data_IF_379436836750
#
_entry.id   IF_379436836750
#
_cell.length_a   1.000
_cell.length_b   1.000
_cell.length_c   1.000
_cell.angle_alpha   90.00
_cell.angle_beta   90.00
_cell.angle_gamma   90.00
#
_symmetry.space_group_name_H-M   'P 1'
#
loop_
_entity.id
_entity.type
_entity.pdbx_description
1 polymer ?
#
# COMPACT_ATOMS: atom_id res chain seq x y z
N UNK A 1 5.88 -63.11 25.67
CA UNK A 1 5.17 -62.68 25.90
C UNK A 1 6.06 -61.27 26.64
N UNK A 2 7.67 -60.46 25.97
CA UNK A 2 7.91 -59.40 26.49
C UNK A 2 7.50 -58.36 26.57
N UNK A 3 7.11 -57.86 27.61
CA UNK A 3 7.06 -56.33 27.75
C UNK A 3 8.37 -55.64 28.34
N UNK A 4 8.60 -54.64 27.20
CA UNK A 4 9.70 -54.26 28.23
C UNK A 4 8.85 -52.43 28.69
N UNK A 5 8.68 -52.61 29.77
CA UNK A 5 8.92 -51.46 30.81
C UNK A 5 10.09 -50.35 30.69
N UNK A 6 9.37 -49.08 29.28
CA UNK A 6 11.00 -48.33 29.41
C UNK A 6 10.44 -47.51 30.66
N UNK A 7 11.64 -47.01 31.55
CA UNK A 7 11.19 -46.53 32.68
C UNK A 7 11.29 -45.04 32.18
N UNK A 8 10.48 -44.61 32.93
CA UNK A 8 9.29 -42.99 32.47
C UNK A 8 11.16 -42.06 32.70
N UNK A 9 12.17 -42.05 33.16
CA UNK A 9 13.40 -41.36 33.19
C UNK A 9 14.23 -41.04 31.90
N UNK A 10 13.95 -42.66 31.23
CA UNK A 10 14.92 -42.64 30.03
C UNK A 10 13.92 -41.69 28.63
N UNK A 11 12.42 -41.45 28.90
CA UNK A 11 12.33 -41.07 28.31
C UNK A 11 11.92 -39.35 28.05
N UNK A 12 11.87 -39.46 29.11
CA UNK A 12 12.09 -37.50 29.35
C UNK A 12 13.84 -37.39 29.23
N UNK A 13 14.71 -37.93 29.25
CA UNK A 13 16.16 -37.48 28.94
C UNK A 13 16.23 -37.63 27.90
N UNK A 14 15.45 -38.24 26.69
CA UNK A 14 15.47 -38.36 25.48
C UNK A 14 14.72 -36.99 24.53
N UNK A 15 14.24 -37.00 25.49
CA UNK A 15 12.67 -35.54 25.03
C UNK A 15 13.61 -34.25 25.28
N UNK A 16 14.31 -34.42 26.57
CA UNK A 16 15.47 -32.95 26.92
C UNK A 16 16.19 -32.86 25.91
N UNK A 17 16.89 -33.72 25.73
CA UNK A 17 18.26 -34.10 24.66
C UNK A 17 17.65 -33.31 23.04
N UNK A 18 16.63 -33.97 22.76
CA UNK A 18 15.64 -33.70 21.44
C UNK A 18 15.95 -32.16 21.64
N UNK A 19 15.16 -31.56 22.23
CA UNK A 19 14.99 -29.98 22.51
C UNK A 19 16.18 -29.58 22.81
N UNK A 20 16.89 -29.60 23.59
CA UNK A 20 18.67 -29.01 23.71
C UNK A 20 19.53 -28.88 22.62
N UNK A 21 18.99 -30.33 21.30
CA UNK A 21 19.65 -29.77 20.05
C UNK A 21 18.52 -29.26 18.98
N UNK A 22 17.60 -29.07 19.27
CA UNK A 22 16.24 -28.14 18.52
C UNK A 22 16.74 -27.19 18.75
N UNK A 23 17.27 -26.47 20.08
CA UNK A 23 17.92 -25.23 20.55
C UNK A 23 18.94 -25.06 19.74
N UNK A 24 19.67 -25.91 20.31
CA UNK A 24 21.09 -25.36 19.46
C UNK A 24 21.11 -25.09 18.04
N UNK A 25 19.94 -26.25 17.09
CA UNK A 25 20.00 -25.74 15.74
C UNK A 25 18.90 -25.01 15.58
N UNK A 26 18.13 -23.73 16.24
CA UNK A 26 17.89 -22.47 16.19
C UNK A 26 18.77 -21.58 16.17
N UNK A 27 19.78 -21.69 17.37
CA UNK A 27 20.45 -20.78 17.95
C UNK A 27 21.38 -21.00 17.07
N UNK A 28 22.08 -21.91 16.63
CA UNK A 28 23.24 -22.29 15.90
C UNK A 28 22.97 -21.51 14.03
N UNK A 29 21.38 -22.07 13.41
CA UNK A 29 20.57 -21.47 12.23
C UNK A 29 20.69 -20.06 12.65
N UNK A 30 20.21 -19.91 13.80
CA UNK A 30 19.62 -18.20 13.80
C UNK A 30 21.11 -17.34 13.80
N UNK A 31 22.05 -17.91 14.57
CA UNK A 31 23.33 -17.19 14.63
C UNK A 31 24.00 -17.00 12.96
N UNK A 32 23.81 -17.68 11.84
CA UNK A 32 24.56 -18.21 10.54
C UNK A 32 23.86 -16.92 10.08
N UNK A 33 22.48 -17.05 10.25
CA UNK A 33 21.57 -15.69 9.23
C UNK A 33 22.10 -14.55 10.19
N UNK A 34 21.95 -14.53 11.19
CA UNK A 34 22.01 -12.96 11.12
C UNK A 34 23.83 -12.36 11.06
N UNK A 35 24.80 -13.02 11.08
CA UNK A 35 25.98 -12.93 10.79
C UNK A 35 26.35 -12.95 9.53
N UNK A 36 25.47 -13.20 8.29
CA UNK A 36 25.62 -12.33 7.24
C UNK A 36 25.75 -11.00 6.98
N UNK A 37 27.37 -10.55 7.00
CA UNK A 37 27.28 -9.33 6.62
C UNK A 37 25.94 -8.36 6.35
N UNK A 38 25.18 -7.69 7.10
CA UNK A 38 24.52 -6.91 6.46
C UNK A 38 24.47 -5.74 5.40
N UNK A 39 24.87 -5.74 4.45
CA UNK A 39 25.07 -5.01 3.11
C UNK A 39 23.53 -4.41 3.47
N UNK A 40 24.07 -2.79 3.34
CA UNK A 40 22.85 -2.23 3.44
C UNK A 40 22.40 -2.57 1.57
N UNK A 41 20.91 -2.33 2.27
CA UNK A 41 19.68 -2.38 1.31
C UNK A 41 20.02 -1.40 0.24
N UNK A 42 19.88 -1.33 -1.17
CA UNK A 42 19.81 -0.69 -2.54
C UNK A 42 19.19 0.39 -1.63
N UNK A 43 17.78 1.18 -0.86
CA UNK A 43 17.41 2.04 -0.49
C UNK A 43 18.36 2.56 0.34
N UNK A 44 18.50 2.04 1.27
CA UNK A 44 19.53 2.63 2.42
C UNK A 44 21.02 3.18 1.71
N UNK A 45 21.60 2.26 0.99
CA UNK A 45 22.63 2.29 -0.15
C UNK A 45 22.16 4.11 -0.89
N UNK A 46 21.50 3.97 -0.98
CA UNK A 46 21.16 5.52 -2.26
C UNK A 46 20.88 6.39 -1.32
N UNK A 47 19.99 6.28 0.26
CA UNK A 47 19.92 7.16 1.20
C UNK A 47 21.26 8.04 1.32
N UNK A 48 22.18 7.25 2.38
CA UNK A 48 23.04 7.24 2.88
C UNK A 48 24.27 8.10 1.49
N UNK A 49 24.21 7.78 0.46
CA UNK A 49 25.16 8.37 -0.54
C UNK A 49 24.71 9.78 -0.80
N UNK A 50 23.21 10.17 -0.87
CA UNK A 50 22.63 11.48 -0.58
C UNK A 50 22.72 11.86 0.55
N UNK A 51 22.85 11.69 1.55
CA UNK A 51 23.23 12.11 3.21
C UNK A 51 24.55 12.58 2.95
N UNK A 52 25.49 12.02 2.59
CA UNK A 52 26.99 12.65 2.06
C UNK A 52 27.32 13.30 0.88
N UNK A 53 26.23 13.09 0.09
CA UNK A 53 26.09 14.32 -1.41
C UNK A 53 26.73 15.62 -1.19
N UNK A 54 26.91 16.16 -2.70
CA UNK A 54 27.21 17.73 -2.72
C UNK A 54 26.84 18.37 -3.84
N UNK A 55 26.19 19.13 -4.15
CA UNK A 55 25.91 19.77 -5.53
C UNK A 55 26.45 21.24 -5.60
N UNK A 56 27.14 21.70 -6.51
CA UNK A 56 27.95 22.92 -6.79
C UNK A 56 28.36 23.20 -5.12
N UNK A 57 29.50 22.10 -4.65
CA UNK A 57 30.00 22.79 -3.60
C UNK A 57 29.35 22.70 -2.03
N UNK A 58 27.85 22.76 -2.46
CA UNK A 58 27.04 22.75 -0.92
C UNK A 58 26.40 21.20 -0.80
N UNK A 59 26.46 20.88 0.59
CA UNK A 59 25.73 19.95 0.78
C UNK A 59 24.50 19.59 0.30
N UNK A 60 23.69 18.39 0.27
CA UNK A 60 22.23 18.52 -0.05
C UNK A 60 21.66 18.48 1.13
N UNK A 61 20.09 18.73 1.26
CA UNK A 61 19.42 18.54 2.66
C UNK A 61 19.09 17.29 3.23
N UNK A 62 19.18 17.25 4.44
CA UNK A 62 18.77 16.11 5.32
C UNK A 62 17.38 15.81 4.56
N UNK A 63 17.84 14.19 3.99
CA UNK A 63 16.33 13.32 4.06
C UNK A 63 14.76 13.67 4.52
N UNK A 64 15.58 13.84 5.74
CA UNK A 64 14.21 13.63 6.92
C UNK A 64 13.71 14.71 7.41
N UNK A 65 13.93 15.67 6.51
CA UNK A 65 13.55 17.64 6.54
C UNK A 65 12.16 17.38 6.02
N UNK A 66 11.49 18.54 6.31
CA UNK A 66 10.12 18.19 5.85
C UNK A 66 9.94 18.54 4.28
N UNK A 67 8.65 17.77 3.85
CA UNK A 67 8.55 17.47 2.60
C UNK A 67 8.59 19.24 2.03
N UNK A 68 7.79 20.01 2.63
CA UNK A 68 8.09 21.42 2.32
C UNK A 68 9.47 21.97 2.33
N UNK A 69 10.54 21.72 2.62
CA UNK A 69 11.77 22.09 2.37
C UNK A 69 12.62 21.72 1.87
N UNK A 70 12.03 20.51 1.42
CA UNK A 70 12.65 19.39 0.31
C UNK A 70 11.93 20.08 -0.88
N UNK A 71 10.83 20.50 -0.72
CA UNK A 71 10.40 21.12 -2.24
C UNK A 71 11.26 22.64 -2.77
N UNK A 72 11.69 22.63 -1.64
CA UNK A 72 11.96 24.41 -1.70
C UNK A 72 13.67 24.17 -1.95
N UNK A 73 13.99 23.27 -1.46
CA UNK A 73 15.43 22.67 -2.17
C UNK A 73 14.91 22.51 -3.74
N UNK A 74 14.49 21.40 -4.16
CA UNK A 74 14.52 21.28 -5.64
C UNK A 74 14.10 22.16 -6.57
N UNK A 75 12.99 23.39 -5.98
CA UNK A 75 12.32 24.54 -6.77
C UNK A 75 13.66 25.55 -6.72
N UNK A 76 14.87 25.22 -6.35
CA UNK A 76 16.15 26.30 -6.47
C UNK A 76 17.12 25.86 -7.75
N UNK A 77 16.68 24.45 -7.96
CA UNK A 77 17.85 23.94 -8.95
C UNK A 77 17.46 24.24 -10.52
N UNK A 78 18.13 23.86 -11.27
CA UNK A 78 17.75 24.20 -12.66
C UNK A 78 17.30 22.21 -13.32
N UNK A 79 17.24 22.10 -14.42
CA UNK A 79 16.29 21.28 -14.89
C UNK A 79 17.51 19.74 -14.79
N UNK A 80 18.77 20.42 -14.99
CA UNK A 80 20.14 19.58 -15.34
C UNK A 80 20.59 18.99 -14.07
N UNK A 81 21.02 20.28 -13.23
CA UNK A 81 20.98 19.41 -11.85
C UNK A 81 20.17 18.69 -11.18
N UNK A 82 18.52 18.75 -11.37
CA UNK A 82 17.35 18.12 -10.84
C UNK A 82 17.87 16.49 -11.31
N UNK A 83 18.12 16.63 -12.56
CA UNK A 83 18.13 15.40 -13.41
C UNK A 83 19.83 14.64 -13.06
N UNK A 84 20.90 15.30 -12.67
CA UNK A 84 21.58 14.76 -12.03
C UNK A 84 22.09 14.34 -10.78
N UNK A 85 21.07 15.27 -9.86
CA UNK A 85 20.43 14.19 -8.19
C UNK A 85 19.60 13.01 -8.90
N UNK A 86 18.36 13.09 -9.53
CA UNK A 86 17.89 11.89 -10.15
C UNK A 86 18.81 10.64 -10.63
N UNK A 87 19.69 10.68 -11.28
CA UNK A 87 20.54 9.51 -11.49
C UNK A 87 21.64 9.01 -10.74
N UNK A 88 21.98 9.89 -10.03
CA UNK A 88 23.20 9.75 -9.03
C UNK A 88 22.40 9.21 -7.54
N UNK A 89 21.23 9.19 -7.26
CA UNK A 89 20.93 8.87 -5.94
C UNK A 89 19.00 8.25 -6.22
N UNK A 90 18.89 7.60 -7.17
CA UNK A 90 17.26 7.36 -7.92
C UNK A 90 16.79 7.18 -7.21
N UNK A 91 17.22 5.79 -6.22
CA UNK A 91 15.80 5.44 -4.76
C UNK A 91 15.90 6.19 -4.13
N UNK A 92 16.55 7.10 -3.46
CA UNK A 92 16.24 8.56 -2.36
C UNK A 92 15.67 9.47 -3.33
N UNK A 93 16.01 10.05 -4.41
CA UNK A 93 15.09 10.83 -4.70
C UNK A 93 13.39 10.25 -5.63
N UNK A 94 13.68 8.99 -5.86
CA UNK A 94 12.39 8.26 -6.48
C UNK A 94 11.47 8.28 -5.31
N UNK A 95 12.08 7.87 -4.00
CA UNK A 95 10.85 7.98 -3.02
C UNK A 95 10.98 9.10 -1.83
N UNK A 96 11.50 10.46 -2.34
CA UNK A 96 11.04 11.33 -1.40
C UNK A 96 10.47 12.17 -1.43
N UNK A 97 9.80 12.18 -0.33
CA UNK A 97 8.70 13.41 -0.24
C UNK A 97 8.72 15.03 -0.19
N UNK A 98 8.60 15.62 -0.90
CA UNK A 98 8.64 17.32 -1.81
C UNK A 98 9.79 17.15 -2.87
N UNK A 99 9.93 15.98 -3.23
CA UNK A 99 11.00 15.83 -5.13
C UNK A 99 9.67 16.10 -5.97
N UNK A 100 9.88 16.87 -7.07
CA UNK A 100 8.59 16.98 -8.06
C UNK A 100 8.51 15.92 -8.15
N UNK A 101 6.99 15.53 -8.47
CA UNK A 101 6.64 14.26 -8.97
C UNK A 101 7.31 13.62 -9.80
N UNK A 102 7.53 14.60 -11.54
CA UNK A 102 8.30 14.19 -12.46
C UNK A 102 9.35 13.69 -12.15
N UNK A 103 10.00 14.28 -11.52
CA UNK A 103 11.35 13.65 -11.01
C UNK A 103 11.70 12.77 -10.43
N UNK A 104 10.46 12.25 -9.83
CA UNK A 104 10.28 11.09 -8.76
C UNK A 104 9.84 9.99 -9.64
N UNK A 105 9.16 10.60 -11.02
CA UNK A 105 8.81 9.24 -12.41
C UNK A 105 10.39 9.15 -12.77
N UNK A 106 11.00 9.97 -13.18
CA UNK A 106 12.24 9.11 -13.82
C UNK A 106 13.72 9.06 -12.65
N UNK A 107 13.35 9.39 -11.50
CA UNK A 107 14.65 8.34 -10.60
C UNK A 107 13.84 7.15 -10.41
N UNK A 108 12.57 6.49 -10.13
CA UNK A 108 12.39 5.29 -10.38
C UNK A 108 12.03 4.73 -11.16
N UNK A 109 12.08 5.13 -12.58
CA UNK A 109 12.64 4.45 -14.05
C UNK A 109 14.04 3.97 -14.08
N UNK A 110 14.96 4.90 -13.61
CA UNK A 110 16.21 4.98 -13.23
C UNK A 110 16.71 3.41 -12.35
N UNK A 111 16.25 3.45 -11.32
CA UNK A 111 16.30 2.53 -10.39
C UNK A 111 15.59 1.43 -10.58
N UNK A 112 14.59 1.08 -11.36
CA UNK A 112 13.61 -0.05 -12.11
C UNK A 112 14.99 -0.79 -12.66
N UNK A 113 15.44 0.17 -13.81
CA UNK A 113 16.61 -0.05 -14.89
C UNK A 113 17.63 -1.02 -14.16
N UNK A 114 18.17 -0.39 -13.40
CA UNK A 114 19.44 -0.70 -12.36
C UNK A 114 18.71 -2.10 -12.16
N UNK A 115 17.71 -1.99 -10.97
CA UNK A 115 17.41 -3.31 -10.65
C UNK A 115 17.09 -4.75 -11.23
N UNK A 116 16.29 -4.21 -12.39
CA UNK A 116 16.36 -4.73 -13.57
C UNK A 116 17.89 -5.86 -14.33
N UNK A 117 18.59 -4.85 -14.21
CA UNK A 117 19.93 -5.39 -14.70
C UNK A 117 20.85 -6.08 -13.58
N UNK A 118 20.36 -5.86 -12.31
CA UNK A 118 20.54 -6.88 -11.03
C UNK A 118 20.54 -8.54 -11.05
N UNK A 119 18.82 -8.21 -11.33
CA UNK A 119 17.86 -8.60 -11.19
C UNK A 119 18.32 -10.34 -12.75
N UNK A 120 18.69 -9.90 -13.69
CA UNK A 120 18.98 -10.32 -14.94
C UNK A 120 20.19 -11.37 -14.66
N UNK A 121 21.45 -10.51 -13.84
CA UNK A 121 22.33 -11.52 -13.54
C UNK A 121 22.25 -12.47 -12.65
N UNK A 122 21.49 -11.89 -11.90
CA UNK A 122 21.06 -13.02 -10.38
C UNK A 122 20.40 -14.28 -10.89
N UNK A 123 19.22 -14.09 -11.95
CA UNK A 123 18.78 -15.35 -12.41
C UNK A 123 19.53 -16.47 -13.27
N UNK A 124 20.58 -16.10 -13.64
CA UNK A 124 22.15 -16.72 -14.24
C UNK A 124 22.86 -17.04 -13.22
N UNK A 125 22.91 -16.66 -12.05
CA UNK A 125 24.30 -16.89 -10.62
C UNK A 125 24.06 -18.56 -10.55
N UNK A 126 25.02 -19.17 -10.77
CA UNK A 126 25.44 -20.08 -10.79
C UNK A 126 25.65 -20.85 -8.95
N UNK A 127 25.98 -19.37 -7.78
CA UNK A 127 25.70 -19.22 -7.13
C UNK A 127 24.78 -19.36 -6.07
N UNK A 128 23.84 -19.13 -6.82
CA UNK A 128 21.86 -19.26 -5.95
C UNK A 128 21.61 -20.89 -6.34
N UNK A 129 20.61 -21.20 -5.40
CA UNK A 129 19.73 -21.86 -5.88
C UNK A 129 18.53 -21.38 -6.86
N UNK A 130 18.46 -23.07 -7.36
CA UNK A 130 17.63 -23.18 -8.58
C UNK A 130 16.19 -21.91 -7.85
N UNK A 131 15.54 -21.81 -7.13
CA UNK A 131 14.60 -21.17 -6.20
C UNK A 131 14.94 -19.50 -6.08
N UNK A 132 16.20 -19.24 -5.92
CA UNK A 132 16.56 -18.09 -5.59
C UNK A 132 17.04 -17.28 -7.58
N UNK A 133 17.41 -18.51 -8.02
CA UNK A 133 17.47 -17.62 -9.96
C UNK A 133 15.77 -17.74 -10.32
N UNK A 134 15.20 -18.21 -10.27
CA UNK A 134 13.79 -18.05 -10.83
C UNK A 134 13.17 -17.04 -9.96
N UNK A 135 13.11 -16.75 -8.76
CA UNK A 135 12.66 -15.51 -8.06
C UNK A 135 13.18 -14.25 -8.38
N UNK A 136 14.66 -14.40 -8.65
CA UNK A 136 15.28 -13.16 -9.77
C UNK A 136 14.35 -13.18 -10.98
N UNK A 137 14.53 -14.10 -12.00
CA UNK A 137 13.53 -14.32 -13.11
C UNK A 137 12.48 -13.41 -12.96
N UNK A 138 11.48 -13.98 -11.93
CA UNK A 138 10.19 -13.19 -11.25
C UNK A 138 10.26 -11.53 -11.49
N UNK A 139 11.08 -11.11 -10.48
CA UNK A 139 11.20 -9.36 -10.05
C UNK A 139 11.84 -9.23 -11.80
N UNK A 140 12.48 -9.84 -12.11
CA UNK A 140 13.34 -9.05 -13.07
C UNK A 140 12.09 -8.85 -15.16
N UNK A 141 11.42 -9.79 -14.87
CA UNK A 141 10.75 -9.59 -15.53
C UNK A 141 9.35 -8.70 -14.93
N UNK A 142 9.21 -8.89 -13.60
CA UNK A 142 8.46 -7.72 -13.18
C UNK A 142 9.19 -6.23 -13.52
N UNK A 143 10.41 -6.21 -13.85
CA UNK A 143 11.11 -4.83 -13.38
C UNK A 143 10.75 -4.11 -14.85
N UNK A 144 10.63 -5.31 -15.85
CA UNK A 144 10.47 -4.97 -17.50
C UNK A 144 8.95 -4.62 -17.34
N UNK A 145 8.15 -5.22 -16.73
CA UNK A 145 6.88 -4.83 -17.17
C UNK A 145 6.56 -3.35 -16.43
N UNK A 146 7.07 -2.78 -15.25
CA UNK A 146 7.04 -1.74 -14.98
C UNK A 146 7.72 -0.18 -15.32
N UNK A 147 8.56 -0.58 -16.24
CA UNK A 147 9.22 -0.05 -17.12
C UNK A 147 8.97 0.43 -18.96
N UNK A 148 7.45 -0.33 -18.84
CA UNK A 148 6.66 0.29 -20.41
C UNK A 148 6.65 1.67 -20.18
N UNK A 149 6.54 1.76 -21.51
CA UNK A 149 6.39 3.37 -21.73
C UNK A 149 5.04 3.69 -21.06
N UNK A 150 4.87 5.18 -20.64
CA UNK A 150 3.69 5.91 -20.15
C UNK A 150 3.69 5.64 -18.59
N UNK A 151 4.36 4.60 -17.92
CA UNK A 151 3.70 3.99 -16.80
C UNK A 151 5.06 4.92 -15.77
N UNK A 152 4.06 5.87 -14.52
CA UNK A 152 4.32 6.83 -13.77
C UNK A 152 4.66 5.93 -12.05
N UNK A 153 6.21 5.57 -12.16
CA UNK A 153 6.18 4.82 -10.61
C UNK A 153 6.44 5.94 -9.51
N UNK A 154 5.42 6.18 -8.83
CA UNK A 154 6.14 7.20 -7.28
C UNK A 154 6.73 6.79 -6.66
N UNK A 155 6.67 5.41 -6.15
CA UNK A 155 7.55 4.72 -5.28
C UNK A 155 7.85 3.76 -5.48
N UNK A 156 9.04 3.84 -5.51
CA UNK A 156 9.84 2.07 -5.48
C UNK A 156 10.49 1.73 -4.40
N UNK A 157 10.79 0.03 -3.88
CA UNK A 157 11.81 -0.17 -2.86
C UNK A 157 11.95 -1.30 -3.06
N UNK A 158 13.25 -1.73 -4.12
CA UNK A 158 13.22 -3.58 -4.16
C UNK A 158 13.45 -3.99 -2.55
N UNK A 159 13.74 -4.02 -1.56
CA UNK A 159 14.05 -4.62 -0.77
C UNK A 159 12.76 -5.43 -0.15
N UNK A 160 13.23 -6.85 0.49
CA UNK A 160 12.35 -7.74 0.77
C UNK A 160 11.42 -7.82 -0.19
N UNK A 161 10.17 -8.34 -0.05
CA UNK A 161 9.13 -8.38 -1.15
C UNK A 161 9.12 -7.19 -1.96
N UNK A 162 9.36 -6.25 -1.51
CA UNK A 162 9.22 -4.86 -2.59
C UNK A 162 7.72 -4.19 -2.26
N UNK A 163 8.50 -2.40 -2.59
CA UNK A 163 7.21 -1.64 -2.01
C UNK A 163 6.91 -0.90 -3.28
N UNK A 164 6.01 -0.46 -3.55
CA UNK A 164 5.70 0.28 -4.73
C UNK A 164 4.53 0.98 -5.14
N UNK A 165 4.63 1.99 -5.70
CA UNK A 165 3.48 2.97 -5.67
C UNK A 165 3.25 3.50 -7.67
N UNK A 166 2.30 3.77 -8.33
CA UNK A 166 1.96 3.76 -9.39
C UNK A 166 0.86 4.45 -9.44
N UNK A 167 1.08 5.71 -10.93
CA UNK A 167 -0.11 6.96 -10.69
C UNK A 167 -0.95 6.69 -12.36
N UNK A 168 -2.15 7.18 -12.06
CA UNK A 168 -2.57 6.92 -13.57
C UNK A 168 -2.98 8.74 -13.69
N UNK A 169 -3.26 9.29 -14.75
CA UNK A 169 -3.79 10.44 -14.59
C UNK A 169 -2.11 11.50 -14.58
N UNK A 170 -2.75 12.27 -13.98
CA UNK A 170 -1.64 14.12 -13.95
C UNK A 170 -1.49 14.39 -12.58
N UNK A 171 -1.26 13.95 -11.77
CA UNK A 171 -0.76 14.37 -10.07
C UNK A 171 -0.94 15.69 -10.02
N UNK A 172 -0.02 16.64 -10.55
CA UNK A 172 0.42 17.61 -10.53
C UNK A 172 -0.42 18.89 -10.98
N UNK A 173 -1.78 18.19 -11.92
CA UNK A 173 -2.67 19.17 -12.66
C UNK A 173 -4.26 18.17 -12.26
N UNK A 174 -4.21 17.54 -11.00
CA UNK A 174 -5.78 16.91 -10.88
C UNK A 174 -6.24 18.40 -9.71
N UNK A 175 -7.69 18.00 -10.38
CA UNK A 175 -8.38 18.35 -9.63
C UNK A 175 -8.92 17.70 -8.14
N UNK A 176 -8.56 16.36 -8.40
CA UNK A 176 -9.25 15.28 -7.15
C UNK A 176 -8.24 14.08 -7.25
N UNK A 177 -7.95 13.45 -6.40
CA UNK A 177 -6.71 12.39 -6.04
C UNK A 177 -7.83 11.36 -5.73
N UNK A 178 -7.48 10.33 -5.96
CA UNK A 178 -7.67 8.93 -5.65
C UNK A 178 -6.68 8.48 -5.24
N UNK A 179 -6.82 7.68 -3.91
CA UNK A 179 -5.67 6.63 -3.36
C UNK A 179 -6.22 5.41 -3.22
N UNK A 180 -5.83 4.50 -4.07
CA UNK A 180 -6.17 3.11 -3.32
C UNK A 180 -5.15 2.32 -2.66
N UNK A 181 -5.32 1.66 -1.16
CA UNK A 181 -4.86 1.22 -0.15
C UNK A 181 -5.51 -0.31 -0.16
N UNK A 182 -4.27 -1.20 -0.39
CA UNK A 182 -4.75 -2.94 -0.80
C UNK A 182 -5.02 -3.43 0.38
N UNK A 183 -5.06 -4.67 0.47
CA UNK A 183 -5.37 -5.93 1.97
C UNK A 183 -3.76 -6.78 2.14
N UNK A 184 -3.69 -7.68 2.31
CA UNK A 184 -3.02 -8.93 2.25
C UNK A 184 -2.36 -8.90 1.13
N UNK A 185 -1.44 -9.92 1.26
CA UNK A 185 -0.34 -10.56 0.20
C UNK A 185 -0.48 -9.87 -0.83
N UNK A 186 -0.15 -8.44 -1.02
CA UNK A 186 0.64 -6.99 -1.79
C UNK A 186 1.63 -6.63 -1.65
N UNK A 187 2.82 -7.22 -2.98
CA UNK A 187 3.90 -6.95 -2.50
C UNK A 187 4.25 -6.52 -4.20
N UNK A 188 5.83 -6.09 -4.55
CA UNK A 188 6.26 -5.70 -6.08
C UNK A 188 5.53 -7.09 -6.76
N UNK A 189 5.24 -8.09 -6.84
CA UNK A 189 5.11 -9.12 -7.20
C UNK A 189 3.68 -9.85 -8.00
N UNK A 190 2.95 -9.64 -6.96
CA UNK A 190 1.44 -8.98 -6.42
C UNK A 190 1.05 -7.88 -7.14
N UNK A 191 1.52 -6.63 -7.28
CA UNK A 191 1.31 -5.50 -7.34
C UNK A 191 0.06 -5.35 -8.84
N UNK A 192 0.31 -5.95 -9.79
CA UNK A 192 -0.16 -6.49 -11.09
C UNK A 192 -0.21 -7.67 -11.29
N UNK A 193 -1.40 -7.93 -11.56
CA UNK A 193 -2.16 -9.59 -12.35
C UNK A 193 -2.58 -9.17 -13.46
N UNK A 194 -2.35 -10.42 -14.45
CA UNK A 194 -3.17 -10.85 -15.50
C UNK A 194 -4.48 -11.24 -15.83
N UNK A 195 -4.48 -12.24 -14.79
CA UNK A 195 -5.55 -13.37 -13.74
C UNK A 195 -6.41 -12.45 -13.16
N UNK A 196 -7.90 -12.14 -13.09
CA UNK A 196 -8.59 -11.48 -12.32
C UNK A 196 -7.65 -10.10 -11.85
N UNK A 197 -6.98 -8.98 -12.57
CA UNK A 197 -6.51 -8.20 -12.82
C UNK A 197 -7.05 -6.95 -11.47
N UNK A 198 -8.37 -7.43 -11.26
CA UNK A 198 -9.27 -6.28 -10.24
C UNK A 198 -8.79 -6.67 -8.79
N UNK A 199 -8.17 -7.86 -8.42
CA UNK A 199 -7.37 -8.41 -7.53
C UNK A 199 -6.53 -7.65 -7.04
N UNK A 200 -6.01 -6.94 -7.93
CA UNK A 200 -4.38 -6.14 -7.62
C UNK A 200 -4.49 -4.58 -7.77
N UNK A 201 -3.47 -3.96 -7.34
CA UNK A 201 -3.96 -2.33 -6.97
C UNK A 201 -3.59 -2.07 -8.42
N UNK A 202 -3.15 -2.23 -9.31
CA UNK A 202 -2.66 -1.86 -10.75
C UNK A 202 -4.16 -1.84 -11.35
N UNK A 203 -4.83 -2.74 -11.29
CA UNK A 203 -6.14 -3.19 -11.48
C UNK A 203 -7.30 -2.51 -11.59
N UNK A 204 -7.09 -2.20 -10.12
CA UNK A 204 -8.13 -1.80 -8.93
C UNK A 204 -7.89 -0.35 -9.18
N UNK A 205 -6.91 0.49 -9.15
CA UNK A 205 -6.79 1.63 -9.51
C UNK A 205 -6.99 2.36 -11.54
N UNK A 206 -6.48 1.50 -12.17
CA UNK A 206 -6.93 1.69 -13.33
C UNK A 206 -8.66 1.29 -13.81
N UNK A 207 -9.25 0.72 -13.01
CA UNK A 207 -10.64 -0.03 -13.25
C UNK A 207 -11.43 2.04 -12.78
N UNK A 208 -11.15 2.48 -11.40
CA UNK A 208 -11.40 3.31 -11.02
C UNK A 208 -11.38 4.68 -11.30
N UNK A 209 -9.76 4.30 -12.14
CA UNK A 209 -9.55 5.97 -13.17
C UNK A 209 -10.28 5.77 -14.35
N UNK A 210 -10.59 4.74 -14.74
CA UNK A 210 -11.89 4.81 -16.08
C UNK A 210 -12.87 5.03 -15.47
N UNK A 211 -13.15 4.47 -14.58
CA UNK A 211 -14.71 4.88 -14.20
C UNK A 211 -14.83 6.47 -13.66
N UNK A 212 -14.17 6.72 -13.02
CA UNK A 212 -13.61 8.54 -12.46
C UNK A 212 -14.16 9.35 -13.95
N UNK A 213 -13.30 9.04 -15.49
CA UNK A 213 -13.48 9.73 -16.43
C UNK A 213 -14.39 9.42 -17.37
N UNK A 214 -15.49 8.12 -16.88
CA UNK A 214 -16.74 8.00 -17.96
C UNK A 214 -17.57 8.79 -17.24
N UNK A 215 -17.18 9.04 -16.05
CA UNK A 215 -18.74 9.62 -15.15
C UNK A 215 -18.74 11.00 -15.07
N UNK A 216 -17.17 11.54 -15.46
CA UNK A 216 -17.35 12.95 -15.24
C UNK A 216 -15.94 12.99 -16.22
N UNK A 217 -15.99 13.49 -17.31
CA UNK A 217 -14.65 13.92 -18.25
C UNK A 217 -13.98 15.40 -17.96
N UNK A 218 -15.33 16.18 -17.54
CA UNK A 218 -14.31 17.51 -17.32
C UNK A 218 -13.45 17.59 -15.97
N UNK A 219 -13.89 16.63 -15.32
CA UNK A 219 -13.04 16.98 -13.40
C UNK A 219 -11.80 16.03 -13.97
N UNK A 220 -10.71 17.11 -13.83
CA UNK A 220 -9.22 16.37 -14.07
C UNK A 220 -8.81 15.30 -12.58
N UNK A 221 -8.90 13.95 -12.81
CA UNK A 221 -8.58 13.10 -11.24
C UNK A 221 -7.31 12.78 -11.79
N UNK A 222 -6.40 12.05 -10.60
CA UNK A 222 -5.60 11.17 -10.83
C UNK A 222 -5.30 9.78 -9.90
N UNK A 223 -5.11 8.74 -9.90
CA UNK A 223 -5.57 7.41 -9.21
C UNK A 223 -4.35 7.06 -9.07
N UNK A 224 -4.22 6.81 -7.69
CA UNK A 224 -2.65 6.17 -7.07
C UNK A 224 -2.93 4.62 -6.43
N UNK A 225 -2.77 3.92 -7.11
CA UNK A 225 -1.90 2.83 -7.01
C UNK A 225 -1.11 2.16 -5.82
N UNK A 226 -1.27 2.68 -4.79
CA UNK A 226 -0.34 2.30 -3.38
C UNK A 226 -0.34 0.86 -2.66
N UNK A 227 0.88 0.39 -2.92
CA UNK A 227 1.84 -0.38 -2.47
C UNK A 227 3.02 -0.07 -1.69
N UNK A 228 3.00 1.02 -0.99
CA UNK A 228 4.14 1.46 -0.56
C UNK A 228 4.41 1.45 1.37
N UNK A 229 3.72 0.14 1.79
CA UNK A 229 3.91 -0.64 3.31
C UNK A 229 4.01 -2.18 3.36
N UNK A 230 4.09 -2.80 3.93
CA UNK A 230 4.94 -4.11 4.19
C UNK A 230 3.23 -4.60 4.50
N UNK A 231 2.81 -5.33 3.86
CA UNK A 231 1.31 -6.02 3.99
C UNK A 231 1.35 -7.25 4.95
N UNK A 232 0.50 -7.78 5.66
CA UNK A 232 0.07 -8.97 6.34
C UNK A 232 0.81 -10.26 4.92
N UNK A 233 0.92 -11.10 4.90
CA UNK A 233 1.42 -12.48 4.57
C UNK A 233 0.53 -13.38 5.06
N UNK A 234 -0.48 -13.59 4.22
CA UNK A 234 -1.52 -14.80 4.46
C UNK A 234 -2.87 -13.68 5.32
N UNK A 235 -3.65 -14.95 6.21
CA UNK A 235 -4.33 -14.48 6.78
C UNK A 235 -3.86 -15.15 8.59
N UNK A 236 -2.63 -14.54 8.56
CA UNK A 236 -2.05 -15.55 9.70
C UNK A 236 -2.13 -14.35 10.73
N UNK A 237 -1.39 -14.26 11.82
CA UNK A 237 -1.02 -13.34 12.61
C UNK A 237 -1.00 -12.20 12.63
N UNK A 238 -0.22 -11.37 11.49
CA UNK A 238 0.22 -10.18 10.93
C UNK A 238 -1.36 -9.69 10.81
N UNK A 239 -1.79 -10.24 9.78
CA UNK A 239 -3.28 -10.04 9.34
C UNK A 239 -4.15 -10.03 10.43
N UNK A 240 -3.93 -10.39 11.26
CA UNK A 240 -4.99 -10.50 12.60
C UNK A 240 -4.68 -9.53 13.50
N UNK A 241 -3.65 -8.83 14.15
CA UNK A 241 -3.15 -7.57 14.44
C UNK A 241 -3.11 -6.37 13.43
N UNK A 242 -2.70 -5.02 14.10
CA UNK A 242 -2.74 -3.83 13.56
C UNK A 242 -1.11 -3.42 13.40
N UNK A 243 -0.07 -3.83 13.64
CA UNK A 243 1.54 -3.78 13.69
C UNK A 243 1.75 -3.64 12.12
N UNK A 244 1.07 -3.93 11.26
CA UNK A 244 1.40 -3.88 9.15
C UNK A 244 0.76 -2.60 9.17
N UNK A 245 -0.16 -2.46 9.98
CA UNK A 245 -1.57 -1.01 9.62
C UNK A 245 -0.70 -0.12 10.20
N UNK A 246 -0.14 0.24 11.92
CA UNK A 246 0.25 1.19 11.87
C UNK A 246 2.26 1.67 11.60
N UNK A 247 2.51 0.67 10.72
CA UNK A 247 3.80 0.68 10.10
C UNK A 247 3.50 1.53 8.93
N UNK A 248 2.69 1.33 7.95
CA UNK A 248 1.95 1.53 7.08
C UNK A 248 1.48 2.90 6.79
N UNK A 249 0.62 3.19 8.54
CA UNK A 249 -0.31 5.10 8.46
C UNK A 249 1.11 5.48 8.28
N UNK A 250 1.90 5.30 9.19
CA UNK A 250 3.14 6.25 9.55
C UNK A 250 3.53 6.87 7.62
N UNK A 251 3.40 5.89 6.54
CA UNK A 251 3.98 5.95 5.12
C UNK A 251 2.79 6.71 4.97
N UNK A 252 1.40 6.49 4.67
CA UNK A 252 0.52 6.83 4.15
C UNK A 252 0.46 8.47 4.33
N UNK A 253 0.40 8.60 5.90
CA UNK A 253 0.59 9.90 6.19
C UNK A 253 1.12 10.99 5.71
N UNK A 254 2.84 10.40 5.84
CA UNK A 254 4.12 11.25 5.26
C UNK A 254 3.79 11.43 3.92
N UNK A 255 2.35 10.07 2.84
CA UNK A 255 2.74 11.03 1.53
C UNK A 255 1.81 11.92 1.25
N UNK A 256 0.84 11.74 2.31
CA UNK A 256 -0.20 12.69 1.99
C UNK A 256 -0.21 14.22 1.48
N UNK A 257 0.45 14.12 2.96
CA UNK A 257 1.00 15.40 3.50
C UNK A 257 1.86 16.16 2.36
N UNK A 258 2.69 15.08 1.33
CA UNK A 258 3.39 15.81 0.58
C UNK A 258 3.22 15.45 -1.02
N UNK A 259 1.70 15.18 -1.37
CA UNK A 259 1.26 15.25 -2.45
C UNK A 259 0.92 16.74 -3.10
N UNK A 260 1.38 17.11 -4.33
CA UNK A 260 1.28 18.49 -4.78
C UNK A 260 -0.29 18.98 -4.58
N UNK A 261 0.05 20.44 -4.40
CA UNK A 261 -1.29 21.51 -4.26
C UNK A 261 -1.89 20.47 -3.29
N UNK A 262 -3.27 21.53 -3.40
CA UNK A 262 -4.31 21.27 -2.00
C UNK A 262 -5.62 21.11 -2.42
N UNK A 263 -5.30 19.92 -3.31
CA UNK A 263 -6.37 19.12 -4.24
C UNK A 263 -7.38 17.87 -3.25
N UNK A 264 -8.06 18.08 -3.46
CA UNK A 264 -9.17 16.82 -2.32
C UNK A 264 -8.59 15.35 -2.50
N UNK A 265 -8.36 14.31 -1.37
CA UNK A 265 -8.51 13.21 -1.73
C UNK A 265 -9.19 12.34 -0.87
N UNK A 266 -9.49 11.10 -2.06
CA UNK A 266 -10.18 10.13 -1.57
C UNK A 266 -9.83 9.12 -1.22
N UNK A 267 -9.37 8.64 -0.22
CA UNK A 267 -9.05 6.78 0.13
C UNK A 267 -9.82 5.81 0.09
N UNK A 268 -9.27 4.50 -1.08
CA UNK A 268 -10.03 3.06 -1.27
C UNK A 268 -9.32 2.68 -0.58
N UNK A 269 -10.19 2.36 0.37
CA UNK A 269 -9.27 0.76 1.41
C UNK A 269 -9.77 -0.59 1.56
N UNK A 270 -8.99 -1.37 0.93
CA UNK A 270 -9.58 -2.64 1.08
C UNK A 270 -8.97 -3.45 1.65
N UNK A 271 -10.23 -4.74 2.27
CA UNK A 271 -9.66 -5.28 3.26
C UNK A 271 -8.98 -5.11 4.16
N UNK A 272 -7.31 -5.64 4.05
CA UNK A 272 -6.40 -5.45 5.70
C UNK A 272 -6.01 -3.74 5.01
N UNK A 273 -6.13 -3.08 4.14
CA UNK A 273 -6.08 -1.78 4.08
C UNK A 273 -6.99 -1.07 4.33
N UNK A 274 -8.55 -1.57 4.88
CA UNK A 274 -9.39 -0.44 5.94
C UNK A 274 -8.89 -0.48 7.37
N UNK A 275 -8.07 -1.46 7.58
CA UNK A 275 -7.11 -1.28 9.19
C UNK A 275 -6.40 -0.31 9.23
N UNK A 276 -5.05 -0.35 7.78
CA UNK A 276 -4.19 0.52 7.71
C UNK A 276 -5.31 2.39 7.70
N UNK A 277 -5.66 2.50 7.26
CA UNK A 277 -6.81 3.85 6.93
C UNK A 277 -7.27 3.91 8.08
N UNK A 278 -8.32 3.34 9.44
CA UNK A 278 -8.50 3.29 9.93
C UNK A 278 -7.51 3.76 11.30
N UNK A 279 -6.37 3.34 11.22
CA UNK A 279 -5.39 3.27 12.14
C UNK A 279 -4.61 4.92 11.57
N UNK A 280 -4.78 5.21 10.65
CA UNK A 280 -3.93 6.35 10.21
C UNK A 280 -5.08 7.34 9.85
N UNK A 281 -6.42 7.46 10.33
CA UNK A 281 -7.01 8.33 10.36
C UNK A 281 -6.89 9.53 10.94
N UNK A 282 -6.59 9.60 12.39
CA UNK A 282 -6.97 10.85 12.89
C UNK A 282 -5.45 11.46 13.04
N UNK A 283 -4.54 11.08 11.74
CA UNK A 283 -3.61 12.15 11.68
C UNK A 283 -3.19 12.40 10.50
N UNK A 284 -4.82 12.14 9.26
CA UNK A 284 -4.76 12.71 8.17
C UNK A 284 -4.78 13.72 7.72
N UNK A 285 -4.30 14.75 7.07
CA UNK A 285 -4.02 15.71 6.82
C UNK A 285 -5.60 15.78 6.04
N UNK A 286 -6.03 17.49 6.34
CA UNK A 286 -7.31 18.31 6.16
C UNK A 286 -7.70 17.89 4.63
N UNK A 287 -7.33 17.62 3.67
CA UNK A 287 -7.58 17.98 2.62
C UNK A 287 -7.44 16.18 1.80
N UNK A 288 -7.90 15.06 3.03
CA UNK A 288 -8.18 13.74 2.64
C UNK A 288 -10.06 14.49 3.27
N UNK A 289 -10.67 14.51 2.24
CA UNK A 289 -12.63 14.27 1.96
C UNK A 289 -12.73 13.20 2.28
N UNK A 290 -12.49 12.00 2.01
CA UNK A 290 -13.22 10.40 2.12
C UNK A 290 -12.46 9.47 2.47
N UNK A 291 -12.78 8.67 3.32
CA UNK A 291 -12.32 7.25 3.26
C UNK A 291 -13.15 6.49 2.92
N UNK A 292 -13.43 5.61 1.58
CA UNK A 292 -14.19 4.80 1.36
C UNK A 292 -13.42 3.04 1.79
N UNK A 293 -14.37 2.63 2.52
CA UNK A 293 -13.68 1.07 2.62
C UNK A 293 -14.60 0.28 2.21
N UNK A 294 -13.76 -1.22 1.93
CA UNK A 294 -14.87 -2.00 1.05
C UNK A 294 -14.17 -3.39 1.19
N UNK A 295 -15.02 -4.50 1.79
CA UNK A 295 -15.10 -6.09 2.58
C UNK A 295 -13.98 -5.74 3.62
N UNK A 296 -13.84 -5.03 4.38
CA UNK A 296 -13.36 -4.53 5.35
C UNK A 296 -13.49 -5.45 6.91
N UNK A 297 -12.36 -5.75 7.33
CA UNK A 297 -12.50 -6.80 8.12
C UNK A 297 -12.76 -5.78 9.83
N UNK A 298 -12.78 -3.90 9.46
CA UNK A 298 -12.58 -3.66 10.42
C UNK A 298 -11.83 -2.52 10.26
N UNK A 299 -11.89 -1.34 11.22
CA UNK A 299 -11.21 0.02 11.07
C UNK A 299 -10.27 0.61 12.66
N UNK A 300 -10.28 -0.39 13.57
CA UNK A 300 -9.36 -0.04 14.61
C UNK A 300 -10.38 0.75 15.48
N UNK A 301 -11.53 0.45 15.41
CA UNK A 301 -12.37 1.71 16.29
C UNK A 301 -13.58 0.97 16.32
N UNK A 302 -14.50 1.36 17.47
CA UNK A 302 -15.61 0.86 17.77
C UNK A 302 -17.17 1.87 16.66
N UNK A 303 -16.67 3.02 16.73
CA UNK A 303 -18.10 3.98 15.71
C UNK A 303 -16.82 4.88 14.65
N UNK A 304 -17.69 5.07 13.64
CA UNK A 304 -16.67 6.25 12.64
C UNK A 304 -16.30 7.39 13.29
N UNK A 305 -17.00 7.58 14.20
CA UNK A 305 -16.71 8.90 15.32
C UNK A 305 -15.61 8.99 15.85
N UNK A 306 -14.84 7.74 16.54
CA UNK A 306 -13.73 7.33 17.21
C UNK A 306 -12.58 6.84 15.92
N UNK A 307 -12.77 7.61 14.56
CA UNK A 307 -11.63 7.55 13.98
C UNK A 307 -10.55 9.24 14.23
N UNK A 308 -11.27 9.95 14.79
CA UNK A 308 -11.08 11.45 14.99
C UNK A 308 -10.53 12.05 13.47
N UNK A 309 -11.62 11.93 12.79
CA UNK A 309 -11.19 12.05 11.23
C UNK A 309 -12.59 13.41 10.78
N UNK A 310 -11.79 14.40 9.55
CA UNK A 310 -12.92 15.32 9.10
C UNK A 310 -13.76 14.74 8.01
N UNK A 311 -12.72 13.38 7.38
CA UNK A 311 -13.45 12.65 6.24
C UNK A 311 -14.49 11.79 6.43
N UNK A 312 -15.19 12.15 5.13
CA UNK A 312 -16.58 11.21 5.58
C UNK A 312 -16.25 9.68 5.57
N UNK A 313 -17.05 9.13 6.01
CA UNK A 313 -16.73 7.58 5.85
C UNK A 313 -17.32 7.03 5.41
N UNK A 314 -17.33 6.48 4.13
CA UNK A 314 -18.22 5.25 3.66
C UNK A 314 -17.57 3.99 3.67
N UNK A 315 -18.65 3.20 3.75
CA UNK A 315 -18.22 1.63 3.84
C UNK A 315 -19.23 0.56 2.81
N UNK A 316 -18.76 -0.55 2.30
CA UNK A 316 -19.77 -1.45 1.64
C UNK A 316 -19.02 -2.53 1.85
N UNK A 317 -20.02 -3.36 1.76
CA UNK A 317 -19.53 -4.98 1.68
C UNK A 317 -20.29 -5.68 0.50
N UNK A 318 -19.87 -6.84 -0.57
CA UNK A 318 -20.45 -7.48 -1.22
C UNK A 318 -21.01 -8.77 -0.19
N UNK A 319 -22.41 -9.01 -0.83
CA UNK A 319 -23.08 -10.01 0.11
C UNK A 319 -22.46 -11.29 0.07
N UNK A 320 -21.59 -11.71 -1.17
CA UNK A 320 -20.87 -12.82 -0.89
C UNK A 320 -19.64 -13.14 -0.83
N UNK A 321 -19.52 -11.81 0.57
CA UNK A 321 -17.52 -11.78 0.65
C UNK A 321 -17.74 -12.08 2.14
N UNK A 322 -16.93 -13.06 1.78
CA UNK A 322 -16.08 -14.12 3.46
C UNK A 322 -15.91 -13.21 4.55
N UNK A 323 -15.64 -11.72 4.25
CA UNK A 323 -14.93 -11.26 5.50
C UNK A 323 -16.22 -11.26 6.02
N UNK A 324 -18.15 -11.42 5.84
CA UNK A 324 -18.77 -11.12 6.64
C UNK A 324 -18.55 -12.12 8.24
N UNK A 325 -17.99 -13.09 8.17
CA UNK A 325 -17.51 -14.26 9.26
C UNK A 325 -16.25 -14.28 10.05
N UNK A 326 -15.66 -12.70 9.70
CA UNK A 326 -14.80 -12.41 10.65
C UNK A 326 -15.57 -11.78 11.49
N UNK A 327 -15.22 -12.18 12.71
CA UNK A 327 -15.49 -11.50 14.01
C UNK A 327 -15.15 -9.98 14.25
N UNK A 328 -16.14 -9.14 14.08
CA UNK A 328 -16.21 -8.17 14.42
C UNK A 328 -15.85 -7.61 16.10
N UNK A 329 -14.23 -7.81 16.82
CA UNK A 329 -14.28 -7.52 17.69
C UNK A 329 -12.71 -7.42 17.52
N UNK A 330 -12.47 -6.66 19.07
CA UNK A 330 -11.25 -6.35 19.17
C UNK A 330 -10.73 -6.62 20.77
N UNK A 331 -9.90 -7.99 20.62
CA UNK A 331 -9.43 -8.51 22.00
C UNK A 331 -8.01 -8.60 22.07
N UNK A 332 -7.45 -7.78 22.90
CA UNK A 332 -5.74 -8.15 24.03
C UNK A 332 -4.91 -7.83 22.49
N UNK A 333 -5.04 -6.94 21.61
CA UNK A 333 -4.60 -6.52 20.33
C UNK A 333 -4.98 -7.42 18.91
N UNK A 334 -5.78 -8.56 19.00
CA UNK A 334 -6.32 -9.09 18.23
C UNK A 334 -7.85 -8.98 17.66
N UNK A 335 -7.75 -8.73 16.25
CA UNK A 335 -9.53 -8.42 15.77
C UNK A 335 -8.88 -6.98 15.36
N UNK A 336 -9.80 -6.36 14.79
CA UNK A 336 -10.10 -4.74 13.98
C UNK A 336 -11.05 -4.24 14.22
N UNK A 337 -12.26 -4.30 15.34
CA UNK A 337 -13.21 -3.59 15.99
C UNK A 337 -14.45 -3.86 14.81
N UNK A 338 -15.15 -2.98 15.33
CA UNK A 338 -16.72 -3.42 15.07
C UNK A 338 -16.53 -3.29 13.29
N UNK A 339 -17.75 -3.86 12.10
CA UNK A 339 -18.12 -4.02 11.27
C UNK A 339 -18.56 -2.21 10.75
N UNK A 340 -17.53 -1.88 9.63
CA UNK A 340 -17.96 -0.65 9.02
C UNK A 340 -19.41 -0.30 8.50
N UNK A 341 -19.91 -1.74 7.90
CA UNK A 341 -21.46 -1.61 7.15
C UNK A 341 -22.21 -1.71 8.33
N UNK A 342 -22.44 -2.42 9.81
CA UNK A 342 -22.97 -2.10 11.06
C UNK A 342 -23.81 -0.88 10.90
N UNK A 343 -25.14 -0.94 11.92
CA UNK A 343 -25.65 0.51 11.95
C UNK A 343 -24.88 0.92 13.31
N UNK A 344 -24.45 0.41 13.91
CA UNK A 344 -23.68 0.80 15.06
C UNK A 344 -22.43 1.78 14.67
N UNK A 345 -21.67 1.18 13.76
CA UNK A 345 -20.64 1.92 13.45
C UNK A 345 -20.80 3.01 12.96
N UNK A 346 -21.47 3.64 12.25
CA UNK A 346 -22.08 4.87 11.81
C UNK A 346 -21.19 5.44 10.54
N UNK A 347 -20.85 4.53 9.61
CA UNK A 347 -20.38 4.63 8.36
C UNK A 347 -21.43 5.34 7.21
N UNK A 348 -21.07 5.52 6.19
CA UNK A 348 -22.20 5.81 5.10
C UNK A 348 -22.27 4.61 4.33
N UNK A 349 -23.21 4.03 4.40
CA UNK A 349 -22.96 2.47 3.63
C UNK A 349 -23.54 2.80 2.31
N UNK A 350 -23.20 1.94 1.42
CA UNK A 350 -23.25 2.26 -0.27
C UNK A 350 -23.46 0.48 -0.38
N UNK A 351 -24.19 0.42 -1.42
CA UNK A 351 -24.25 -0.28 -2.37
C UNK A 351 -22.98 -0.88 -2.91
N UNK A 352 -22.95 -2.41 -2.77
CA UNK A 352 -21.81 -2.64 -3.04
C UNK A 352 -22.55 -4.25 -4.72
N UNK A 353 -23.81 -3.67 -4.88
CA UNK A 353 -24.36 -4.87 -6.13
C UNK A 353 -23.35 -5.38 -6.75
N UNK A 354 -23.81 -6.29 -8.11
CA UNK A 354 -22.86 -6.51 -8.86
C UNK A 354 -21.44 -7.34 -8.71
N UNK A 355 -20.46 -6.70 -7.47
CA UNK A 355 -19.64 -7.12 -7.01
C UNK A 355 -19.63 -8.28 -6.86
N UNK A 356 -18.62 -9.51 -6.80
CA UNK A 356 -18.49 -10.93 -6.73
C UNK A 356 -17.60 -11.10 -5.59
N UNK A 357 -17.75 -11.35 -4.77
CA UNK A 357 -16.87 -11.85 -3.28
C UNK A 357 -15.78 -10.82 -2.98
N UNK A 358 -14.57 -11.26 -2.50
CA UNK A 358 -13.99 -10.35 -1.50
C UNK A 358 -12.95 -9.36 -2.56
N UNK A 359 -12.87 -9.79 -3.57
CA UNK A 359 -12.27 -9.46 -4.70
C UNK A 359 -12.86 -8.38 -5.68
N UNK A 360 -14.03 -8.51 -5.67
CA UNK A 360 -14.94 -8.14 -6.55
C UNK A 360 -14.97 -6.22 -6.73
N UNK A 361 -14.81 -5.78 -5.90
CA UNK A 361 -15.51 -4.02 -5.66
C UNK A 361 -14.38 -3.09 -6.62
N UNK A 362 -14.03 -3.75 -7.55
CA UNK A 362 -13.10 -2.41 -8.51
C UNK A 362 -13.40 -3.25 -9.97
N UNK A 363 -14.34 -4.87 -9.85
CA UNK A 363 -14.64 -5.01 -11.62
C UNK A 363 -15.65 -3.75 -12.10
N UNK A 364 -15.49 -3.66 -13.23
CA UNK A 364 -16.07 -3.17 -14.19
C UNK A 364 -17.76 -3.39 -14.57
N UNK A 365 -18.79 -2.39 -14.09
CA UNK A 365 -19.77 -2.60 -14.11
C UNK A 365 -20.41 -2.93 -12.57
N UNK A 366 -19.79 -3.06 -11.95
CA UNK A 366 -20.45 -3.26 -10.39
C UNK A 366 -20.77 -1.49 -10.05
N UNK A 367 -21.80 -1.31 -8.96
CA UNK A 367 -22.19 -0.65 -8.34
C UNK A 367 -21.18 0.03 -7.00
N UNK A 368 -20.59 -0.73 -6.91
CA UNK A 368 -19.26 -0.56 -6.52
C UNK A 368 -17.89 0.21 -6.35
N UNK A 369 -17.79 0.40 -7.83
CA UNK A 369 -17.06 0.77 -8.89
C UNK A 369 -17.57 2.04 -9.20
N UNK A 370 -18.91 2.10 -9.05
CA UNK A 370 -19.11 2.98 -9.86
C UNK A 370 -19.48 4.50 -8.57
N UNK A 371 -19.89 3.66 -7.19
CA UNK A 371 -20.20 4.16 -6.28
C UNK A 371 -18.49 4.90 -5.93
N UNK A 372 -17.78 4.66 -5.85
CA UNK A 372 -16.01 5.00 -6.07
C UNK A 372 -16.20 6.28 -7.03
N UNK A 373 -16.13 5.82 -8.36
CA UNK A 373 -15.82 6.64 -9.03
C UNK A 373 -16.99 7.96 -8.83
N UNK A 374 -18.01 8.16 -7.97
CA UNK A 374 -18.64 9.70 -7.92
C UNK A 374 -17.94 9.91 -6.31
N UNK A 375 -17.42 9.38 -5.63
CA UNK A 375 -16.99 9.67 -4.42
C UNK A 375 -15.53 10.89 -4.98
N UNK A 376 -14.68 9.71 -5.93
CA UNK A 376 -13.47 10.59 -6.88
C UNK A 376 -13.56 11.85 -7.37
N UNK A 377 -15.12 11.86 -7.97
CA UNK A 377 -15.08 13.23 -8.85
C UNK A 377 -16.08 13.85 -7.68
N UNK A 378 -16.27 13.83 -6.49
CA UNK A 378 -17.02 14.43 -5.22
C UNK A 378 -18.47 14.64 -5.76
N UNK A 379 -19.03 13.66 -6.90
CA UNK A 379 -20.37 13.74 -6.87
C UNK A 379 -21.34 12.75 -6.19
N UNK A 380 -21.31 13.22 -4.70
CA UNK A 380 -22.11 12.61 -3.33
C UNK A 380 -23.21 12.46 -3.56
N UNK A 381 -24.12 13.31 -4.49
CA UNK A 381 -25.71 12.42 -5.20
C UNK A 381 -25.84 11.55 -6.11
N UNK A 382 -25.10 11.37 -6.27
CA UNK A 382 -24.50 10.12 -7.64
C UNK A 382 -24.68 8.92 -6.99
N UNK A 383 -23.78 8.91 -5.60
CA UNK A 383 -24.11 7.65 -4.68
C UNK A 383 -25.17 6.79 -4.64
N UNK A 384 -25.29 5.57 -5.07
CA UNK A 384 -26.24 4.81 -4.59
C UNK A 384 -26.11 4.04 -3.56
N UNK A 385 -26.84 3.89 -1.94
CA UNK A 385 -26.54 3.66 -0.91
C UNK A 385 -27.03 2.47 -0.60
N UNK A 386 -26.80 1.50 0.33
CA UNK A 386 -26.98 0.06 0.08
C UNK A 386 -28.16 -0.18 0.66
N UNK A 387 -28.92 0.67 0.84
CA UNK A 387 -30.59 0.59 1.57
C UNK A 387 -31.27 1.77 0.55
N UNK A 388 -32.66 1.25 0.05
CA UNK A 388 -33.54 2.29 -0.39
C UNK A 388 -34.17 3.45 0.05
N UNK A 389 -33.23 3.90 1.18
CA UNK A 389 -33.71 5.04 2.12
C UNK A 389 -33.09 6.74 2.09
N UNK A 390 -31.98 6.21 0.80
CA UNK A 390 -31.19 7.75 0.90
C UNK A 390 -29.97 8.30 2.05
N UNK A 391 -29.83 7.31 2.66
CA UNK A 391 -29.32 8.11 4.47
C UNK A 391 -28.13 7.80 4.64
N UNK A 392 -26.94 7.13 3.24
CA UNK A 392 -25.73 7.41 3.03
C UNK A 392 -25.41 8.61 2.67
N UNK A 393 -26.48 9.46 2.00
CA UNK A 393 -26.06 10.78 0.85
C UNK A 393 -26.66 11.52 2.22
N UNK A 394 -27.06 12.02 3.37
CA UNK A 394 -27.47 12.88 4.44
C UNK A 394 -26.28 13.60 4.67
N UNK A 395 -27.22 14.93 4.74
CA UNK A 395 -25.84 16.38 5.15
C UNK A 395 -25.08 16.58 4.08
N UNK A 396 -25.07 16.05 2.44
CA UNK A 396 -23.80 16.30 1.83
C UNK A 396 -24.44 17.17 0.71
N UNK A 397 -23.84 18.24 1.17
CA UNK A 397 -23.79 19.21 0.42
C UNK A 397 -23.16 18.43 -1.10
N UNK A 398 -23.83 18.65 -2.18
CA UNK A 398 -23.37 18.29 -3.73
C UNK A 398 -22.84 20.00 -4.12
N UNK A 399 -21.61 19.60 -4.43
CA UNK A 399 -21.01 20.40 -5.57
C UNK A 399 -21.79 20.71 -7.08
N UNK A 400 -22.31 20.91 -7.22
CA UNK A 400 -22.70 21.77 -8.44
C UNK A 400 -21.90 22.77 -8.97
N UNK A 401 -21.09 21.72 -9.77
CA UNK A 401 -19.87 22.42 -11.55
C UNK A 401 -21.10 23.10 -12.23
N UNK A 402 -21.77 24.43 -12.07
CA UNK A 402 -22.10 24.65 -13.43
C UNK A 402 -21.54 24.86 -14.18
#
# INVERSE_FOLDING_TARGET
MTSFDTSPQLSVWRALLALAVVFVMLATGGWTALNSHRTATPLQASRSAWEHGSLAGHRLPDLDSTSGRLARFFATLDAHQRSRLAHRYPLAVGNMNGAPVTLRYQANRIALDQQRKVERKRMHDNRLSTLGQHEAGRRMHRYEALLHKGRKILAFDPMGTGRIAEVFGSLDKAQRISLVVPGVDTDLLNFQRTNKPYSAPVGMARSLYAAERAANPSTRTAVIAWADYTTPSGLGMDAATAMRAEEGAVRLNALLRALPGSSPVALYCHSYGSVLCGVAAHELPSRVSDIAVAGSPGMRAEKASGLHTSAQVWAMRDADDWIADVPNLEVGGLGHGADPVSKGFGARVLSAKDSKGHTGYFEPGTESLRNFAEIGIGAYRAVTCAHDDDACRTGLSGTMSG
#
